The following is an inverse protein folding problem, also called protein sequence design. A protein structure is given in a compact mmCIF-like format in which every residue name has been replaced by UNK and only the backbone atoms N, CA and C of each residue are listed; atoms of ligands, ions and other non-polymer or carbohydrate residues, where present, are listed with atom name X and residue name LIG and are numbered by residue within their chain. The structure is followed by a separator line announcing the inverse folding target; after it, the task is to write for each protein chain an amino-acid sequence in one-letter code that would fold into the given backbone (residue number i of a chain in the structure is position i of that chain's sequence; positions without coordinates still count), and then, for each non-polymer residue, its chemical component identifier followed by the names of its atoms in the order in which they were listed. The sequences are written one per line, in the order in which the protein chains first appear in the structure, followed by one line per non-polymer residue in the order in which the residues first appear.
data_IF_771496640540
#
_entry.id   IF_771496640540
#
_cell.length_a   1.000
_cell.length_b   1.000
_cell.length_c   1.000
_cell.angle_alpha   90.00
_cell.angle_beta   90.00
_cell.angle_gamma   90.00
#
_symmetry.space_group_name_H-M   'P 1'
#
loop_
_entity.id
_entity.type
_entity.pdbx_description
1 polymer ?
#
# COMPACT_ATOMS: atom_id res chain seq x y z
N UNK A 1 -30.15 -68.65 -7.44
CA UNK A 1 -28.52 -68.36 -7.46
C UNK A 1 -28.05 -67.10 -7.45
N UNK A 2 -27.09 -67.03 -6.59
CA UNK A 2 -26.07 -64.95 -6.21
C UNK A 2 -25.42 -65.15 -7.26
N UNK A 3 -25.15 -63.65 -7.43
CA UNK A 3 -23.88 -63.04 -7.98
C UNK A 3 -24.55 -61.44 -8.67
N UNK A 4 -24.47 -60.08 -7.65
CA UNK A 4 -23.14 -59.85 -8.43
C UNK A 4 -22.36 -59.07 -7.03
N UNK A 5 -20.89 -59.13 -6.81
CA UNK A 5 -19.80 -58.73 -7.82
C UNK A 5 -19.29 -57.32 -6.70
N UNK A 6 -18.29 -57.55 -6.46
CA UNK A 6 -17.06 -56.69 -5.91
C UNK A 6 -17.02 -55.57 -6.40
N UNK A 7 -17.37 -54.58 -5.54
CA UNK A 7 -17.29 -53.14 -5.35
C UNK A 7 -16.77 -52.24 -4.07
N UNK A 8 -15.49 -52.15 -3.68
CA UNK A 8 -15.50 -51.49 -2.64
C UNK A 8 -14.93 -49.70 -2.63
N UNK A 9 -16.29 -48.96 -2.98
CA UNK A 9 -15.72 -47.46 -3.47
C UNK A 9 -15.47 -47.12 -2.17
N UNK A 10 -14.62 -46.49 -1.95
CA UNK A 10 -13.56 -45.72 -1.18
C UNK A 10 -14.37 -44.42 -1.33
N UNK A 11 -14.02 -44.02 0.16
CA UNK A 11 -13.10 -42.65 0.48
C UNK A 11 -14.34 -41.32 0.50
N UNK A 12 -14.66 -41.20 2.38
CA UNK A 12 -14.76 -39.74 2.75
C UNK A 12 -14.53 -39.09 1.91
N UNK A 13 -15.50 -37.94 1.42
CA UNK A 13 -15.98 -36.56 1.56
C UNK A 13 -14.70 -35.80 1.36
N UNK A 14 -14.38 -35.18 0.11
CA UNK A 14 -13.87 -33.88 -0.09
C UNK A 14 -14.38 -32.56 0.19
N UNK A 15 -14.66 -32.01 1.13
CA UNK A 15 -14.35 -31.01 1.85
C UNK A 15 -13.32 -29.87 1.17
N UNK A 16 -14.01 -29.61 -0.45
CA UNK A 16 -12.91 -28.82 -0.53
C UNK A 16 -13.50 -26.79 -0.11
N UNK A 17 -13.17 -26.65 1.12
CA UNK A 17 -13.42 -25.46 1.73
C UNK A 17 -12.11 -25.06 1.71
N UNK A 18 -12.20 -24.11 0.53
CA UNK A 18 -11.17 -22.90 -0.25
C UNK A 18 -11.74 -21.58 -0.47
N UNK A 19 -12.56 -20.39 0.67
CA UNK A 19 -12.14 -19.38 -0.08
C UNK A 19 -11.60 -18.49 1.03
N UNK A 20 -10.62 -18.72 -0.06
CA UNK A 20 -9.04 -17.76 0.67
C UNK A 20 -8.46 -17.65 -0.98
N UNK A 21 -8.86 -16.49 -1.68
CA UNK A 21 -8.05 -15.07 -2.51
C UNK A 21 -9.26 -14.45 -2.01
N UNK A 22 -8.35 -12.99 -1.50
CA UNK A 22 -6.97 -12.57 -1.97
C UNK A 22 -6.56 -12.52 -0.81
N UNK A 23 -4.76 -13.49 -1.04
CA UNK A 23 -3.67 -12.60 0.14
C UNK A 23 -4.02 -10.94 -0.54
N UNK A 24 -4.24 -10.20 0.03
CA UNK A 24 -3.90 -9.13 0.21
C UNK A 24 -2.44 -9.14 0.47
N UNK A 25 -1.33 -8.89 -0.55
CA UNK A 25 0.04 -8.72 -0.42
C UNK A 25 0.04 -7.64 0.06
N UNK A 26 0.11 -7.76 1.37
CA UNK A 26 1.09 -7.56 2.51
C UNK A 26 2.39 -8.03 2.62
N UNK A 27 3.06 -7.82 1.84
CA UNK A 27 4.46 -8.48 2.17
C UNK A 27 4.94 -7.96 3.36
N UNK A 28 5.33 -8.70 4.53
CA UNK A 28 5.71 -8.55 5.71
C UNK A 28 7.45 -8.17 5.47
N UNK A 29 8.06 -6.91 5.77
CA UNK A 29 8.65 -6.68 6.11
C UNK A 29 8.81 -4.90 6.67
N UNK A 30 8.64 -4.85 7.68
CA UNK A 30 8.77 -3.65 8.64
C UNK A 30 10.28 -2.90 9.02
N UNK A 31 10.42 -2.21 7.81
CA UNK A 31 11.47 -1.48 9.08
C UNK A 31 11.57 0.38 8.21
N UNK A 32 10.43 0.83 8.58
CA UNK A 32 10.33 2.75 8.42
C UNK A 32 9.26 2.86 9.27
N UNK A 33 9.75 3.36 10.67
CA UNK A 33 8.69 3.57 11.92
C UNK A 33 8.55 5.24 11.56
N UNK A 34 6.80 4.89 10.75
CA UNK A 34 6.18 6.47 11.19
C UNK A 34 5.66 6.28 9.50
N UNK A 35 5.68 5.89 8.66
CA UNK A 35 5.01 6.66 7.21
C UNK A 35 4.14 5.06 6.89
N UNK A 36 3.36 4.67 7.48
CA UNK A 36 2.13 3.33 6.69
C UNK A 36 1.16 3.94 5.72
N UNK A 37 0.94 2.99 4.81
CA UNK A 37 -0.03 3.40 3.38
C UNK A 37 -1.28 3.67 4.66
N UNK A 38 -2.07 4.60 3.77
CA UNK A 38 -3.79 5.18 4.50
C UNK A 38 -3.21 6.06 5.81
N UNK A 39 -1.40 6.69 5.76
CA UNK A 39 -1.67 7.29 7.06
C UNK A 39 -1.53 8.84 5.94
N UNK A 40 -1.90 10.15 7.26
CA UNK A 40 -2.16 11.67 6.47
C UNK A 40 -0.32 11.82 6.70
N UNK A 41 -0.01 12.73 5.82
CA UNK A 41 1.49 12.90 5.93
C UNK A 41 1.44 14.48 5.28
N UNK A 42 2.40 15.16 5.72
CA UNK A 42 2.70 17.14 5.30
C UNK A 42 3.94 16.69 4.98
N UNK A 43 4.32 17.77 4.10
CA UNK A 43 5.95 17.97 3.54
C UNK A 43 6.19 19.14 4.97
N UNK A 44 7.49 18.46 5.24
CA UNK A 44 8.45 19.35 6.28
C UNK A 44 8.86 20.70 5.12
N UNK A 45 9.35 20.69 4.12
CA UNK A 45 10.18 21.28 3.20
C UNK A 45 9.75 21.44 1.87
N UNK A 46 9.45 22.57 1.24
CA UNK A 46 9.48 22.55 -0.14
C UNK A 46 10.52 21.81 -0.96
N UNK A 47 10.34 20.57 -1.40
CA UNK A 47 11.78 19.94 -2.44
C UNK A 47 11.86 21.17 -3.53
N UNK A 48 12.82 21.24 -4.35
CA UNK A 48 12.96 21.51 -5.78
C UNK A 48 12.26 20.98 -6.72
N UNK A 49 11.85 19.95 -6.73
CA UNK A 49 11.21 19.24 -7.55
C UNK A 49 10.67 17.66 -6.95
N UNK A 50 9.47 17.76 -7.65
CA UNK A 50 8.44 16.46 -6.99
C UNK A 50 8.18 15.37 -8.55
N UNK A 51 8.55 14.17 -8.15
CA UNK A 51 8.55 13.23 -8.92
C UNK A 51 7.07 12.53 -9.40
N UNK A 52 6.35 12.52 -9.98
CA UNK A 52 5.21 11.88 -10.22
C UNK A 52 5.32 10.42 -10.31
N UNK A 53 4.45 9.69 -9.91
CA UNK A 53 4.38 7.95 -9.20
C UNK A 53 3.99 7.86 -10.75
N UNK A 54 3.90 8.07 -12.16
CA UNK A 54 3.94 7.51 -13.65
C UNK A 54 4.69 7.24 -13.84
N UNK A 55 4.40 6.20 -15.50
CA UNK A 55 5.04 5.34 -16.18
C UNK A 55 6.40 6.37 -16.96
N UNK A 56 5.76 7.76 -17.27
CA UNK A 56 6.83 8.65 -17.22
C UNK A 56 6.87 9.51 -16.04
N UNK A 57 8.00 9.22 -15.41
CA UNK A 57 8.35 9.98 -14.43
C UNK A 57 8.80 11.58 -14.78
N UNK A 58 7.94 12.40 -14.20
CA UNK A 58 8.34 13.62 -14.91
C UNK A 58 8.65 14.43 -13.67
N UNK A 59 9.46 15.63 -13.83
CA UNK A 59 10.04 16.24 -12.80
C UNK A 59 8.89 17.56 -12.65
N UNK A 60 8.36 17.65 -11.99
CA UNK A 60 7.35 18.78 -11.60
C UNK A 60 7.37 19.99 -10.12
N UNK A 61 7.44 21.09 -10.58
CA UNK A 61 7.96 22.24 -9.45
C UNK A 61 6.83 21.84 -8.40
N UNK A 62 7.76 21.96 -7.36
CA UNK A 62 6.81 21.76 -5.88
C UNK A 62 6.10 22.87 -5.66
N UNK A 63 6.05 23.91 -6.26
CA UNK A 63 4.41 24.52 -6.45
C UNK A 63 2.85 23.99 -6.41
N UNK A 64 3.28 22.96 -6.98
CA UNK A 64 1.94 22.00 -7.47
C UNK A 64 1.43 21.35 -6.53
N UNK A 65 2.45 21.43 -4.83
CA UNK A 65 1.91 20.99 -3.87
C UNK A 65 2.34 21.77 -2.43
N UNK A 66 1.57 22.37 -1.64
CA UNK A 66 1.95 23.47 -0.65
C UNK A 66 2.35 22.11 0.81
N UNK A 67 3.21 23.03 1.60
CA UNK A 67 3.72 22.72 2.53
C UNK A 67 2.40 22.43 3.54
N UNK A 68 1.30 23.14 3.57
CA UNK A 68 0.49 22.80 4.35
C UNK A 68 -0.57 21.85 3.82
N UNK A 69 -0.68 21.42 2.30
CA UNK A 69 -1.02 20.37 1.94
C UNK A 69 -1.14 18.63 2.53
N UNK A 70 -1.86 18.56 3.08
CA UNK A 70 -1.93 16.82 3.33
C UNK A 70 -2.06 15.78 2.11
N UNK A 71 -1.25 15.25 2.27
CA UNK A 71 -0.84 13.61 1.29
C UNK A 71 -1.57 12.63 2.11
N UNK A 72 -2.15 12.00 1.32
CA UNK A 72 -2.10 10.09 2.12
C UNK A 72 -1.47 9.50 0.87
N UNK A 73 -0.57 8.70 2.24
CA UNK A 73 0.54 7.67 2.01
C UNK A 73 -0.20 6.38 0.96
N UNK A 74 0.03 5.95 0.03
CA UNK A 74 -0.86 5.02 -0.84
C UNK A 74 0.38 3.86 -0.94
N UNK A 75 1.59 3.64 -1.30
CA UNK A 75 2.19 3.36 -0.87
C UNK A 75 3.93 3.28 -0.68
N UNK A 76 4.59 2.43 -0.10
CA UNK A 76 5.93 2.75 0.20
C UNK A 76 6.84 1.89 -0.78
N UNK A 77 7.98 2.76 -1.37
CA UNK A 77 8.70 2.46 -2.57
C UNK A 77 9.84 2.07 -1.68
N UNK A 78 11.16 0.76 -2.52
CA UNK A 78 12.44 0.60 -1.82
C UNK A 78 13.03 2.05 -2.01
N UNK A 79 14.34 2.06 -1.34
CA UNK A 79 15.01 3.30 -1.11
C UNK A 79 14.23 4.67 -0.41
N UNK A 80 13.64 4.45 0.48
CA UNK A 80 12.96 5.65 1.56
C UNK A 80 11.78 6.44 0.92
N UNK A 81 11.60 6.34 -0.66
CA UNK A 81 10.50 6.74 -1.40
C UNK A 81 9.48 6.52 -0.96
N UNK A 82 8.01 7.52 -0.92
CA UNK A 82 7.21 7.37 -0.26
C UNK A 82 6.52 8.06 -1.29
N UNK A 83 4.92 6.95 -2.17
CA UNK A 83 4.06 7.49 -2.80
C UNK A 83 2.78 7.97 -1.86
N UNK A 84 2.99 9.13 -2.14
CA UNK A 84 2.16 10.19 -1.48
C UNK A 84 0.92 10.93 -2.55
N UNK A 85 -0.38 10.55 -2.68
CA UNK A 85 -1.54 11.01 -3.38
C UNK A 85 -2.19 12.01 -2.32
N UNK A 86 -1.69 13.41 -2.99
CA UNK A 86 -2.42 14.87 -2.66
C UNK A 86 -3.14 14.96 -3.78
N UNK A 87 -4.29 16.44 -3.50
CA UNK A 87 -5.09 16.31 -4.38
C UNK A 87 -5.37 17.05 -5.60
N UNK A 88 -3.73 17.21 -5.91
CA UNK A 88 -3.38 17.48 -7.42
C UNK A 88 -2.75 16.13 -8.05
N UNK A 89 -2.68 14.98 -7.85
CA UNK A 89 -2.18 13.91 -8.10
C UNK A 89 -1.70 12.90 -7.06
N UNK A 90 -0.74 12.08 -7.58
CA UNK A 90 0.40 11.00 -7.13
C UNK A 90 1.64 11.39 -6.97
N UNK A 91 2.26 11.68 -6.13
CA UNK A 91 3.78 12.15 -6.25
C UNK A 91 4.84 10.79 -5.31
N UNK A 92 5.87 10.76 -5.75
CA UNK A 92 6.84 10.00 -4.85
C UNK A 92 7.78 11.02 -4.56
N UNK A 93 7.77 11.11 -3.28
CA UNK A 93 8.11 12.31 -1.91
C UNK A 93 9.01 11.24 -1.48
N UNK A 94 10.48 11.95 -1.05
CA UNK A 94 11.27 11.27 0.28
C UNK A 94 10.88 10.84 1.79
N UNK A 95 10.82 9.97 1.89
CA UNK A 95 10.28 9.97 3.55
C UNK A 95 11.14 10.67 4.54
N UNK A 96 12.24 11.25 4.09
CA UNK A 96 12.93 12.13 5.03
C UNK A 96 12.54 13.84 4.81
N UNK A 97 11.46 13.98 3.49
CA UNK A 97 10.63 15.51 3.48
C UNK A 97 9.54 15.46 3.95
N UNK A 98 8.73 14.42 4.07
CA UNK A 98 7.76 13.64 4.50
C UNK A 98 7.57 13.62 6.60
N UNK A 99 6.55 14.35 7.14
CA UNK A 99 6.18 14.23 8.47
C UNK A 99 4.66 13.73 8.16
N UNK A 100 4.65 12.61 9.17
CA UNK A 100 3.64 11.97 9.39
C UNK A 100 2.49 13.01 10.16
N UNK A 101 1.40 13.40 9.80
CA UNK A 101 0.63 14.02 10.28
C UNK A 101 -0.60 13.16 11.24
N UNK A 102 0.03 12.77 12.64
CA UNK A 102 -0.81 12.35 13.64
C UNK A 102 -2.32 13.34 14.02
N UNK A 103 -3.25 13.22 13.13
CA UNK A 103 -4.41 13.51 13.66
C UNK A 103 -4.69 13.50 14.82
N UNK A 104 -4.86 14.03 15.72
CA UNK A 104 -4.79 13.80 17.57
C UNK A 104 -6.50 14.39 18.08
N UNK A 105 -7.26 13.43 17.81
CA UNK A 105 -8.35 13.64 18.64
C UNK A 105 -8.20 13.79 20.64
N UNK A 106 -8.08 14.36 21.02
CA UNK A 106 -8.04 14.47 22.49
C UNK A 106 -7.26 13.48 23.06
N UNK A 107 -6.25 13.89 23.90
CA UNK A 107 -5.83 13.31 25.45
C UNK A 107 -6.09 14.06 26.03
#
# INVERSE_FOLDING_TARGET
MPSPESGAEVGASQGAVQPTSPGSSASPEASSPGLTPGCAVLLLQRPSYLKTADPMPMLRPADLVDLAEVGEVVALRPLGTVVVRFRRGTFLIDGALLRRQVGGPGD
#
